data_IF_836530746784
#
_entry.id   IF_836530746784
#
_cell.length_a   1.000
_cell.length_b   1.000
_cell.length_c   1.000
_cell.angle_alpha   90.00
_cell.angle_beta   90.00
_cell.angle_gamma   90.00
#
_symmetry.space_group_name_H-M   'P 1'
#
loop_
_entity.id
_entity.type
_entity.pdbx_description
1 polymer ?
#
# COMPACT_ATOMS: atom_id res chain seq x y z
N UNK A 1 12.05 -22.78 14.10
CA UNK A 1 11.77 -21.19 14.40
C UNK A 1 10.26 -20.50 14.27
N UNK A 2 9.35 -21.46 13.49
CA UNK A 2 7.91 -20.65 12.95
C UNK A 2 7.58 -20.43 14.34
N UNK A 3 7.59 -21.77 15.32
CA UNK A 3 6.55 -21.79 16.72
C UNK A 3 7.15 -20.77 17.68
N UNK A 4 8.40 -20.51 17.66
CA UNK A 4 9.22 -19.69 18.23
C UNK A 4 9.18 -18.31 18.16
N UNK A 5 8.82 -17.88 16.92
CA UNK A 5 8.40 -16.40 16.46
C UNK A 5 7.00 -16.49 16.94
N UNK A 6 5.93 -17.06 16.60
CA UNK A 6 4.94 -17.10 17.13
C UNK A 6 4.53 -16.68 18.41
N UNK A 7 4.85 -17.64 19.38
CA UNK A 7 5.11 -18.36 20.68
C UNK A 7 5.73 -16.89 21.09
N UNK A 8 6.93 -15.98 20.79
CA UNK A 8 7.27 -14.57 20.98
C UNK A 8 6.16 -13.52 20.73
N UNK A 9 5.41 -13.52 19.55
CA UNK A 9 4.46 -12.64 19.39
C UNK A 9 3.83 -12.68 20.37
N UNK A 10 3.32 -13.47 20.95
CA UNK A 10 1.81 -14.09 21.71
C UNK A 10 2.41 -13.49 23.30
N UNK A 11 3.79 -13.45 23.43
CA UNK A 11 3.95 -13.31 24.89
C UNK A 11 4.26 -11.77 24.86
N UNK A 12 4.12 -11.45 23.71
CA UNK A 12 4.34 -9.52 23.48
C UNK A 12 5.84 -9.57 23.44
N UNK A 13 7.06 -9.82 23.04
CA UNK A 13 8.30 -9.34 22.26
C UNK A 13 8.13 -8.77 21.93
N UNK A 14 8.64 -7.85 22.22
CA UNK A 14 8.67 -6.56 20.75
C UNK A 14 9.66 -6.40 19.80
N UNK A 15 10.50 -7.25 20.16
CA UNK A 15 11.63 -7.56 19.23
C UNK A 15 12.13 -9.13 19.22
N UNK A 16 12.17 -9.57 17.92
CA UNK A 16 12.92 -11.07 17.81
C UNK A 16 13.61 -10.95 16.45
N UNK A 17 14.80 -12.08 16.49
CA UNK A 17 15.54 -11.73 15.48
C UNK A 17 16.11 -13.59 14.71
N UNK A 18 15.48 -13.31 13.29
CA UNK A 18 15.71 -14.56 12.51
C UNK A 18 17.24 -14.71 12.22
N UNK A 19 18.26 -14.94 12.48
CA UNK A 19 19.43 -15.37 12.17
C UNK A 19 19.49 -16.37 11.11
N UNK A 20 20.00 -16.28 9.60
CA UNK A 20 19.70 -17.48 8.94
C UNK A 20 21.04 -16.90 7.22
N UNK A 21 21.61 -17.88 7.08
CA UNK A 21 21.89 -17.53 5.48
C UNK A 21 21.32 -17.22 4.53
N UNK A 22 21.43 -16.83 3.04
CA UNK A 22 20.48 -16.78 2.03
C UNK A 22 20.59 -18.56 1.82
N UNK A 23 19.22 -18.55 0.45
CA UNK A 23 18.25 -19.54 0.66
C UNK A 23 17.92 -20.02 2.08
N UNK A 24 17.84 -20.31 2.72
CA UNK A 24 17.81 -20.81 4.18
C UNK A 24 16.47 -21.11 4.18
N UNK A 25 15.51 -20.15 3.76
CA UNK A 25 14.04 -20.61 4.06
C UNK A 25 13.47 -19.28 5.02
N UNK A 26 14.08 -18.47 5.07
CA UNK A 26 13.56 -17.17 6.10
C UNK A 26 12.67 -16.57 5.47
N UNK A 27 11.94 -16.73 4.20
CA UNK A 27 10.71 -15.75 3.79
C UNK A 27 9.83 -16.96 3.64
N UNK A 28 9.68 -18.47 3.83
CA UNK A 28 9.10 -19.07 3.95
C UNK A 28 8.79 -19.54 5.35
N UNK A 29 9.45 -18.94 6.26
CA UNK A 29 9.86 -18.84 8.16
C UNK A 29 8.78 -17.74 7.96
N UNK A 30 9.20 -17.14 7.93
CA UNK A 30 7.96 -14.99 8.14
C UNK A 30 7.21 -15.41 7.79
N UNK A 31 6.30 -15.96 6.54
CA UNK A 31 5.37 -16.23 5.96
C UNK A 31 4.24 -17.06 7.07
N UNK A 32 4.90 -18.23 7.00
CA UNK A 32 4.41 -19.24 8.09
C UNK A 32 4.56 -18.55 9.58
N UNK A 33 4.98 -17.89 10.08
CA UNK A 33 4.59 -17.55 11.39
C UNK A 33 3.16 -16.08 11.01
N UNK A 34 3.39 -15.63 9.76
CA UNK A 34 2.24 -14.35 9.41
C UNK A 34 0.88 -15.48 9.47
N UNK A 35 0.82 -16.21 8.90
CA UNK A 35 -0.27 -17.43 8.66
C UNK A 35 -0.63 -17.76 10.23
N UNK A 36 -0.09 -18.03 11.03
CA UNK A 36 0.23 -18.52 12.72
C UNK A 36 -0.32 -17.70 13.58
N UNK A 37 -0.14 -16.28 12.97
CA UNK A 37 -0.61 -15.37 13.71
C UNK A 37 -1.93 -14.86 13.40
N UNK A 38 -2.44 -14.49 11.60
CA UNK A 38 -3.55 -14.42 11.33
C UNK A 38 -3.66 -12.65 11.74
N UNK A 39 -2.88 -11.62 11.88
CA UNK A 39 -2.86 -10.24 11.81
C UNK A 39 -2.40 -9.54 10.59
N UNK A 40 -2.74 -7.86 10.58
CA UNK A 40 -2.26 -7.34 9.60
C UNK A 40 -0.38 -6.87 9.95
N UNK A 41 -0.06 -7.58 8.88
CA UNK A 41 1.49 -7.24 8.70
C UNK A 41 1.87 -6.39 7.84
N UNK A 42 3.06 -5.69 8.28
CA UNK A 42 3.75 -4.89 7.48
C UNK A 42 5.21 -5.25 6.97
N UNK A 43 5.83 -5.79 5.90
CA UNK A 43 7.22 -6.26 5.56
C UNK A 43 7.64 -5.36 4.76
N UNK A 44 8.84 -4.87 5.58
CA UNK A 44 9.43 -3.43 4.94
C UNK A 44 10.95 -3.95 4.54
N UNK A 45 11.09 -3.72 3.19
CA UNK A 45 12.05 -3.91 2.60
C UNK A 45 12.91 -3.18 2.30
N UNK A 46 14.51 -2.75 1.93
CA UNK A 46 15.32 -1.91 1.81
C UNK A 46 15.24 -1.01 -0.01
N UNK A 47 14.53 -1.95 -0.79
CA UNK A 47 14.34 -1.11 -2.26
C UNK A 47 13.08 -1.60 -2.76
N UNK A 48 12.81 -0.69 -3.62
CA UNK A 48 11.31 -1.10 -4.70
C UNK A 48 11.60 -2.88 -5.21
N UNK A 49 12.45 -2.81 -5.62
CA UNK A 49 13.12 -4.33 -6.18
C UNK A 49 12.69 -5.21 -5.68
N UNK A 50 12.91 -5.41 -4.65
CA UNK A 50 13.41 -6.66 -3.33
C UNK A 50 11.68 -6.42 -2.59
N UNK A 51 10.97 -5.24 -2.59
CA UNK A 51 9.94 -5.22 -1.98
C UNK A 51 9.15 -6.04 -2.93
N UNK A 52 9.13 -5.85 -4.62
CA UNK A 52 8.76 -6.92 -5.72
C UNK A 52 8.14 -7.94 -5.59
N UNK A 53 9.81 -9.12 -5.44
CA UNK A 53 9.82 -9.88 -5.11
C UNK A 53 9.69 -10.63 -4.02
N UNK A 54 9.52 -9.93 -2.87
CA UNK A 54 8.85 -10.66 -1.53
C UNK A 54 7.14 -10.49 -1.92
N UNK A 55 6.41 -9.44 -2.13
CA UNK A 55 5.18 -9.58 -2.42
C UNK A 55 4.88 -10.50 -3.60
N UNK A 56 5.23 -10.81 -4.74
CA UNK A 56 5.23 -11.53 -5.61
C UNK A 56 5.01 -13.51 -4.63
N UNK A 57 6.53 -13.35 -3.81
CA UNK A 57 6.68 -14.44 -3.23
C UNK A 57 5.17 -14.80 -2.09
N UNK A 58 5.01 -13.58 -1.39
CA UNK A 58 3.86 -13.55 -0.39
C UNK A 58 2.31 -14.06 -0.95
N UNK A 59 2.29 -13.30 -2.51
CA UNK A 59 0.82 -13.67 -3.35
C UNK A 59 0.66 -15.32 -3.36
N UNK A 60 2.03 -15.74 -3.82
CA UNK A 60 1.86 -16.86 -3.62
C UNK A 60 1.07 -18.10 -2.45
N UNK A 61 2.35 -17.71 -1.09
CA UNK A 61 1.88 -18.45 -0.12
C UNK A 61 0.26 -17.85 0.70
N UNK A 62 0.07 -16.70 0.08
CA UNK A 62 -1.64 -16.11 0.73
C UNK A 62 -2.37 -16.02 -0.68
N UNK A 63 -2.55 -16.83 -1.20
CA UNK A 63 -3.73 -16.23 -2.34
C UNK A 63 -5.26 -15.72 -2.37
N UNK A 64 -5.80 -16.12 -0.97
CA UNK A 64 -6.59 -15.56 -0.96
C UNK A 64 -6.82 -13.96 0.39
N UNK A 65 -5.63 -13.47 0.78
CA UNK A 65 -5.20 -12.67 1.76
C UNK A 65 -4.99 -11.24 0.70
N UNK A 66 -5.34 -9.86 0.89
CA UNK A 66 -4.97 -9.04 0.37
C UNK A 66 -3.66 -8.16 0.90
N UNK A 67 -2.92 -9.28 0.06
CA UNK A 67 -1.13 -9.13 -0.61
C UNK A 67 -1.03 -7.82 -1.38
N UNK A 68 -0.42 -6.54 -0.29
CA UNK A 68 -0.87 -4.93 -1.26
C UNK A 68 0.66 -4.75 -0.99
N UNK A 69 0.54 -3.92 -2.31
CA UNK A 69 2.60 -3.08 -2.77
C UNK A 69 2.60 -1.56 -2.21
N UNK A 70 3.65 -1.67 -1.77
CA UNK A 70 3.56 0.44 -1.52
C UNK A 70 5.07 0.64 -1.06
N UNK A 71 5.19 1.12 -2.60
CA UNK A 71 6.60 1.85 -2.60
C UNK A 71 6.26 3.40 -3.23
N UNK A 72 7.67 4.05 -3.10
CA UNK A 72 7.47 5.69 -4.21
C UNK A 72 6.49 5.51 -5.60
N UNK A 73 5.88 6.41 -5.55
CA UNK A 73 5.10 6.41 -6.79
C UNK A 73 6.07 7.40 -7.66
N UNK A 74 7.09 7.80 -7.48
CA UNK A 74 8.42 8.86 -7.91
C UNK A 74 9.15 7.56 -8.78
N UNK A 75 9.39 7.42 -9.81
CA UNK A 75 10.27 6.71 -10.53
C UNK A 75 11.47 7.26 -11.24
N UNK A 76 11.22 8.47 -11.38
CA UNK A 76 12.49 9.80 -11.26
C UNK A 76 12.42 10.47 -10.64
N UNK A 77 13.19 11.18 -9.92
CA UNK A 77 13.31 12.29 -8.65
C UNK A 77 14.71 12.98 -9.27
N UNK A 78 14.54 13.98 -10.11
CA UNK A 78 16.27 15.19 -10.29
C UNK A 78 15.81 16.47 -9.37
N UNK A 79 16.73 16.35 -7.99
CA UNK A 79 16.52 17.87 -7.05
C UNK A 79 17.05 19.22 -8.14
N UNK A 80 16.05 20.14 -7.93
CA UNK A 80 17.45 21.47 -8.03
C UNK A 80 18.48 21.07 -7.71
N UNK A 81 19.62 21.91 -8.86
CA UNK A 81 20.96 22.16 -8.20
C UNK A 81 21.60 23.28 -9.35
N UNK A 82 22.56 23.94 -8.84
CA UNK A 82 23.02 25.15 -9.59
C UNK A 82 24.13 25.04 -9.47
N UNK A 83 24.68 24.30 -10.96
CA UNK A 83 26.51 23.76 -11.13
C UNK A 83 27.72 25.88 -11.08
N UNK A 84 28.10 26.47 -10.40
CA UNK A 84 28.54 27.30 -10.62
C UNK A 84 29.75 27.70 -11.98
N UNK A 85 30.80 26.45 -11.77
CA UNK A 85 31.50 26.06 -13.16
C UNK A 85 31.34 26.42 -14.22
N UNK A 86 29.79 25.83 -15.06
CA UNK A 86 29.34 26.00 -16.02
C UNK A 86 28.01 27.22 -16.26
N UNK A 87 27.99 27.80 -15.06
CA UNK A 87 26.60 29.11 -15.05
C UNK A 87 25.26 27.86 -15.65
N UNK A 88 25.28 27.01 -15.11
CA UNK A 88 23.82 25.94 -15.25
C UNK A 88 23.37 25.84 -14.16
N UNK A 89 21.75 25.67 -14.45
CA UNK A 89 20.61 25.71 -13.56
C UNK A 89 20.06 24.82 -14.02
N UNK A 90 20.12 23.11 -13.26
CA UNK A 90 19.19 22.26 -13.52
C UNK A 90 17.78 21.97 -12.59
N UNK A 91 17.25 22.39 -13.59
CA UNK A 91 15.61 22.25 -12.90
C UNK A 91 15.62 20.90 -11.93
N UNK A 92 14.16 21.18 -10.77
CA UNK A 92 13.68 19.88 -10.57
C UNK A 92 12.72 19.32 -11.55
N UNK A 93 13.08 17.91 -11.57
CA UNK A 93 12.01 16.80 -12.51
C UNK A 93 11.61 15.70 -11.93
N UNK A 94 10.67 15.26 -11.92
CA UNK A 94 10.27 13.98 -11.36
C UNK A 94 8.53 13.31 -12.01
N UNK A 95 9.05 11.88 -12.31
CA UNK A 95 7.59 11.23 -12.98
C UNK A 95 7.00 10.61 -12.16
N UNK A 96 5.91 10.95 -12.29
CA UNK A 96 4.84 9.77 -11.48
C UNK A 96 4.51 8.74 -11.91
N UNK A 97 4.47 7.49 -11.44
CA UNK A 97 3.91 6.50 -12.12
C UNK A 97 2.58 5.85 -11.27
N UNK A 98 1.43 6.27 -12.12
CA UNK A 98 0.34 6.08 -12.21
C UNK A 98 -0.31 4.95 -11.77
N UNK A 99 0.66 3.62 -12.07
CA UNK A 99 -0.21 2.21 -11.64
C UNK A 99 0.95 1.91 -10.33
N UNK A 100 1.62 2.46 -9.51
CA UNK A 100 2.30 2.47 -8.12
C UNK A 100 1.47 3.81 -7.05
N UNK A 101 0.77 4.34 -7.99
CA UNK A 101 -0.15 5.28 -7.13
C UNK A 101 -1.25 4.55 -7.01
N UNK A 102 -1.94 3.71 -7.92
CA UNK A 102 -3.11 2.77 -7.46
C UNK A 102 -2.81 1.89 -6.45
N UNK A 103 -1.82 1.11 -6.62
CA UNK A 103 -1.18 0.25 -5.84
C UNK A 103 -1.18 0.49 -4.38
N UNK A 104 -0.74 1.87 -4.03
CA UNK A 104 -0.71 2.65 -2.61
C UNK A 104 -2.08 2.74 -2.28
N UNK A 105 -2.74 3.78 -2.48
CA UNK A 105 -4.11 3.29 -2.54
C UNK A 105 -5.36 2.40 -2.28
N UNK A 106 -4.50 0.86 -3.38
CA UNK A 106 -5.56 0.05 -2.64
C UNK A 106 -5.23 -0.87 -1.18
N UNK A 107 -3.25 -0.56 -1.20
CA UNK A 107 -2.69 -0.98 0.20
C UNK A 107 -3.79 0.00 1.33
N UNK A 108 -4.19 1.27 1.45
CA UNK A 108 -4.46 1.99 2.14
C UNK A 108 -5.70 1.77 2.42
N UNK A 109 -6.77 1.51 1.56
CA UNK A 109 -8.14 0.94 1.18
C UNK A 109 -8.55 -0.28 1.96
N UNK A 110 -7.21 -0.93 1.52
CA UNK A 110 -7.45 -2.78 2.25
C UNK A 110 -6.81 -2.78 3.75
N UNK A 111 -6.24 -1.83 4.27
CA UNK A 111 -5.70 -1.66 5.85
C UNK A 111 -7.30 -1.17 6.26
N UNK A 112 -7.66 -0.54 5.19
CA UNK A 112 -9.09 0.27 6.40
C UNK A 112 -10.45 -0.49 6.50
N UNK A 113 -10.02 -1.41 5.64
CA UNK A 113 -11.41 -2.47 5.17
C UNK A 113 -11.19 -4.01 5.30
N UNK A 114 -10.36 -4.12 5.82
CA UNK A 114 -9.76 -5.85 5.91
C UNK A 114 -8.64 -6.03 7.01
N UNK A 115 -8.78 -7.50 7.27
CA UNK A 115 -8.38 -7.68 9.01
C UNK A 115 -6.50 -9.01 8.47
N UNK A 116 -6.97 -9.07 7.19
CA UNK A 116 -6.36 -10.27 6.78
C UNK A 116 -5.01 -9.71 5.77
N UNK A 117 -4.34 -8.39 6.06
CA UNK A 117 -3.68 -7.69 5.23
C UNK A 117 -1.96 -7.87 5.14
N UNK A 118 -1.58 -8.42 4.35
CA UNK A 118 -0.54 -8.04 4.09
C UNK A 118 0.55 -7.10 3.41
N UNK A 119 1.03 -6.36 3.97
CA UNK A 119 1.81 -4.67 2.94
C UNK A 119 3.23 -5.01 3.00
N UNK A 120 3.85 -5.17 1.61
CA UNK A 120 5.17 -5.23 1.29
C UNK A 120 5.49 -4.16 0.34
N UNK A 121 6.13 -3.31 1.65
CA UNK A 121 6.51 -1.62 1.44
C UNK A 121 7.86 -1.99 1.00
N UNK A 122 8.54 -0.51 0.66
CA UNK A 122 9.62 0.09 0.75
C UNK A 122 10.02 1.75 2.04
N UNK A 123 11.01 1.84 2.16
CA UNK A 123 11.40 2.79 3.21
C UNK A 123 10.24 4.30 2.97
N UNK A 124 10.05 3.91 1.80
CA UNK A 124 8.52 4.86 1.54
C UNK A 124 7.52 5.46 2.46
N UNK A 125 7.23 3.95 3.05
CA UNK A 125 5.92 3.89 3.78
C UNK A 125 5.91 4.25 5.21
N UNK A 126 7.38 4.84 5.74
CA UNK A 126 8.26 5.76 6.83
C UNK A 126 7.31 7.01 6.58
N UNK A 127 7.26 7.63 5.53
CA UNK A 127 6.39 9.29 5.43
C UNK A 127 4.96 9.12 5.69
N UNK A 128 4.56 10.51 6.24
CA UNK A 128 3.05 10.49 6.49
C UNK A 128 2.31 11.02 5.39
N UNK A 129 1.10 9.74 4.82
CA UNK A 129 0.25 10.54 3.44
C UNK A 129 -0.82 11.11 4.30
N UNK A 130 -0.83 11.28 5.64
CA UNK A 130 -2.06 11.90 5.84
C UNK A 130 -3.18 11.34 7.46
N UNK A 131 -3.89 11.95 7.32
CA UNK A 131 -4.98 10.93 8.68
C UNK A 131 -5.60 10.14 8.05
N UNK A 132 -5.34 8.91 8.77
CA UNK A 132 -6.34 7.67 8.47
C UNK A 132 -8.01 7.53 8.34
N UNK A 133 -7.88 8.40 9.83
CA UNK A 133 -8.94 8.96 9.58
C UNK A 133 -9.71 10.02 9.15
N UNK A 134 -9.20 11.30 8.47
CA UNK A 134 -9.51 11.77 7.03
C UNK A 134 -10.08 10.93 5.76
N UNK A 135 -8.80 9.91 5.61
CA UNK A 135 -9.31 9.32 4.25
C UNK A 135 -10.67 8.29 4.71
N UNK A 136 -10.73 7.50 5.68
CA UNK A 136 -11.56 6.65 6.14
C UNK A 136 -13.16 7.47 6.26
N UNK A 137 -13.19 8.72 6.42
CA UNK A 137 -14.42 9.44 6.46
C UNK A 137 -14.38 10.08 5.31
N UNK A 138 -13.77 9.71 3.92
CA UNK A 138 -13.75 10.30 2.68
C UNK A 138 -14.44 9.18 1.60
N UNK A 139 -14.37 8.20 2.16
CA UNK A 139 -14.30 7.07 1.92
C UNK A 139 -15.87 6.65 1.39
N UNK A 140 -16.43 6.90 0.15
CA UNK A 140 -18.26 5.80 -0.08
C UNK A 140 -18.22 4.34 0.83
N UNK A 141 -19.29 4.21 1.41
CA UNK A 141 -19.47 2.83 1.80
C UNK A 141 -20.53 2.20 0.98
N UNK A 142 -20.18 1.64 0.04
CA UNK A 142 -21.70 0.94 -0.54
C UNK A 142 -21.40 -0.65 -0.70
N UNK A 143 -22.71 -0.92 0.11
CA UNK A 143 -22.94 -2.15 0.74
C UNK A 143 -24.02 -2.75 -0.19
N UNK A 144 -24.31 -3.65 -0.98
CA UNK A 144 -25.39 -4.32 -1.85
C UNK A 144 -26.86 -4.83 -0.92
N UNK A 145 -27.00 -4.83 0.50
CA UNK A 145 -27.89 -4.92 1.49
C UNK A 145 -27.99 -3.99 2.39
N UNK A 146 -27.66 -2.69 1.96
CA UNK A 146 -28.10 -1.54 2.60
C UNK A 146 -28.52 -0.80 1.79
N UNK A 147 -29.89 -0.54 1.92
CA UNK A 147 -30.60 0.31 0.56
C UNK A 147 -29.56 2.23 0.85
N UNK A 148 -29.17 2.60 -0.25
CA UNK A 148 -28.37 3.56 -0.16
C UNK A 148 -29.47 4.87 -1.22
N UNK A 149 -29.60 5.92 -1.08
CA UNK A 149 -29.99 6.88 -1.77
C UNK A 149 -28.95 7.52 -3.04
N UNK A 150 -29.45 7.16 -4.28
CA UNK A 150 -28.49 7.40 -5.40
C UNK A 150 -28.18 8.75 -5.06
N UNK A 151 -28.82 10.12 -4.35
CA UNK A 151 -28.82 11.40 -4.82
C UNK A 151 -27.73 11.74 -3.51
N UNK A 152 -27.94 10.69 -2.25
CA UNK A 152 -26.39 10.95 -1.31
C UNK A 152 -25.10 10.31 -2.17
N UNK A 153 -25.21 9.53 -2.48
CA UNK A 153 -24.16 9.08 -3.30
C UNK A 153 -23.38 9.70 -4.36
N UNK A 154 -24.25 10.40 -4.94
CA UNK A 154 -23.97 11.48 -6.01
C UNK A 154 -23.04 12.86 -5.36
N UNK A 155 -24.04 13.18 -3.78
CA UNK A 155 -23.31 14.41 -3.28
C UNK A 155 -21.77 13.66 -2.63
N UNK A 156 -21.59 12.56 -2.10
CA UNK A 156 -20.44 12.17 -1.42
C UNK A 156 -19.60 11.63 -2.76
N UNK A 157 -19.82 11.50 -3.91
CA UNK A 157 -18.61 11.44 -4.86
C UNK A 157 -18.51 12.93 -5.58
N UNK A 158 -19.33 13.81 -5.37
CA UNK A 158 -18.87 14.97 -6.02
C UNK A 158 -18.14 15.64 -4.26
N UNK A 159 -18.32 15.75 -3.37
CA UNK A 159 -17.51 16.24 -2.18
C UNK A 159 -15.91 15.54 -2.04
N UNK A 160 -15.84 14.31 -2.82
CA UNK A 160 -14.39 13.64 -2.53
C UNK A 160 -14.01 13.53 -4.36
N UNK A 161 -14.33 15.02 -4.97
CA UNK A 161 -14.46 15.66 -6.23
C UNK A 161 -14.00 14.86 -7.38
N UNK A 162 -14.96 13.77 -7.09
CA UNK A 162 -15.13 13.24 -8.89
C UNK A 162 -15.89 13.97 -9.78
N UNK A 163 -15.71 13.86 -10.68
CA UNK A 163 -16.88 14.50 -11.92
C UNK A 163 -17.72 13.65 -12.63
N UNK A 164 -18.92 14.32 -13.12
CA UNK A 164 -19.74 13.54 -13.86
C UNK A 164 -19.49 13.67 -14.99
N UNK A 165 -19.46 12.53 -15.77
CA UNK A 165 -18.87 12.13 -17.19
C UNK A 165 -20.01 11.28 -17.81
N UNK A 166 -20.71 11.38 -18.31
CA UNK A 166 -22.09 10.39 -18.74
C UNK A 166 -21.36 9.93 -19.85
N UNK A 167 -20.29 10.18 -20.94
CA UNK A 167 -19.55 9.92 -22.54
C UNK A 167 -18.44 8.88 -21.99
N UNK A 168 -17.52 9.24 -20.81
CA UNK A 168 -16.45 8.63 -20.86
C UNK A 168 -16.38 8.61 -19.64
N UNK A 169 -16.39 6.79 -19.00
CA UNK A 169 -15.97 6.67 -17.63
C UNK A 169 -14.78 6.23 -17.39
N UNK A 170 -13.63 7.48 -16.65
CA UNK A 170 -12.41 7.35 -15.96
C UNK A 170 -11.81 7.71 -15.04
N UNK A 171 -10.69 7.39 -14.59
CA UNK A 171 -10.27 7.46 -13.23
C UNK A 171 -11.18 8.77 -12.71
N UNK A 172 -11.52 9.12 -11.37
CA UNK A 172 -12.25 10.15 -11.01
C UNK A 172 -13.43 10.82 -11.38
N UNK A 173 -14.19 9.78 -11.89
CA UNK A 173 -15.43 10.54 -12.81
C UNK A 173 -16.38 9.30 -12.26
N UNK A 174 -17.90 9.85 -12.69
CA UNK A 174 -18.84 9.03 -12.52
C UNK A 174 -20.07 8.63 -13.53
N UNK A 175 -20.74 8.22 -13.56
CA UNK A 175 -21.73 8.42 -14.44
C UNK A 175 -23.43 8.12 -14.21
N UNK A 176 -24.21 8.71 -14.58
CA UNK A 176 -25.60 8.96 -13.64
C UNK A 176 -26.38 7.99 -15.09
N UNK A 177 -26.98 7.03 -14.43
CA UNK A 177 -27.87 6.32 -15.90
C UNK A 177 -29.61 6.13 -15.30
#
# INVERSE_FOLDING_TARGET
AIEKLAEGVEEGLRYQTLLGVTGSGKTFTMAKTIEALNRPTLIMEPNKTLAAQVASEMKEFFPNNAVVYFVSYYDYYQPEAYVPQTDTYIEKDSSINEEVEKLRHQATSSLLSRRDVIVVASVSCIYGIGSPQDYAGLAPNVDKEVPLERDDLIRELIDIQYDRNDYDLVRGTFRVR
#
